data_IF_373375034679
#
_entry.id   IF_373375034679
#
_cell.length_a   1.000
_cell.length_b   1.000
_cell.length_c   1.000
_cell.angle_alpha   90.00
_cell.angle_beta   90.00
_cell.angle_gamma   90.00
#
_symmetry.space_group_name_H-M   'P 1'
#
loop_
_entity.id
_entity.type
_entity.pdbx_description
1 polymer ?
#
# COMPACT_ATOMS: atom_id res chain seq x y z
N UNK A 1 -10.15 15.64 -41.30
CA UNK A 1 -9.91 15.20 -39.50
C UNK A 1 -8.55 15.56 -39.55
N UNK A 2 -8.43 16.86 -38.90
CA UNK A 2 -7.05 17.66 -38.25
C UNK A 2 -6.34 16.99 -37.20
N UNK A 3 -5.46 16.10 -37.21
CA UNK A 3 -4.91 15.86 -35.93
C UNK A 3 -4.01 17.06 -35.26
N UNK A 4 -4.46 17.36 -34.41
CA UNK A 4 -3.39 18.49 -33.18
C UNK A 4 -2.36 17.80 -33.47
N UNK A 5 -1.14 18.05 -33.77
CA UNK A 5 0.08 17.94 -33.56
C UNK A 5 0.73 18.98 -32.53
N UNK A 6 1.62 18.51 -31.98
CA UNK A 6 2.25 19.22 -31.46
C UNK A 6 4.03 18.66 -31.33
N UNK A 7 4.05 19.95 -31.36
CA UNK A 7 6.35 19.65 -31.82
C UNK A 7 6.96 20.29 -30.89
N UNK A 8 7.66 19.50 -30.05
CA UNK A 8 8.59 19.47 -28.37
C UNK A 8 10.03 19.39 -29.37
N UNK A 9 10.29 19.81 -30.52
CA UNK A 9 11.67 20.05 -31.26
C UNK A 9 12.93 18.92 -30.59
N UNK A 10 12.39 17.96 -30.89
CA UNK A 10 12.77 16.66 -30.83
C UNK A 10 13.19 15.74 -32.28
N UNK A 11 12.28 16.33 -33.19
CA UNK A 11 12.65 15.75 -34.38
C UNK A 11 11.63 14.85 -34.85
N UNK A 12 11.14 13.69 -33.93
CA UNK A 12 9.61 13.28 -33.89
C UNK A 12 8.19 13.49 -33.73
N UNK A 13 7.43 13.22 -34.96
CA UNK A 13 6.22 13.52 -35.18
C UNK A 13 5.02 12.69 -34.39
N UNK A 14 5.18 13.22 -32.77
CA UNK A 14 4.16 12.49 -32.19
C UNK A 14 2.52 12.90 -32.09
N UNK A 15 1.99 12.21 -32.47
CA UNK A 15 0.15 12.55 -32.77
C UNK A 15 -0.29 13.09 -30.99
N UNK A 16 -1.18 13.77 -31.01
CA UNK A 16 -1.59 14.08 -29.50
C UNK A 16 -1.98 13.16 -28.62
N UNK A 17 -2.90 11.50 -29.03
CA UNK A 17 -2.98 10.39 -28.63
C UNK A 17 -1.40 10.12 -28.18
N UNK A 18 -0.44 9.91 -28.46
CA UNK A 18 0.45 9.13 -28.23
C UNK A 18 1.39 10.11 -27.42
N UNK A 19 1.34 11.22 -27.64
CA UNK A 19 1.98 12.35 -26.27
C UNK A 19 0.98 12.12 -25.10
N UNK A 20 -0.48 12.58 -24.53
CA UNK A 20 -1.11 11.96 -23.78
C UNK A 20 -0.91 10.34 -23.19
N UNK A 21 -0.44 9.49 -24.24
CA UNK A 21 -0.46 7.93 -23.83
C UNK A 21 1.20 7.51 -23.11
N UNK A 22 1.81 8.45 -23.51
CA UNK A 22 3.23 8.52 -23.26
C UNK A 22 3.00 8.99 -21.87
N UNK A 23 2.61 10.78 -21.55
CA UNK A 23 2.60 11.57 -20.12
C UNK A 23 1.20 10.18 -19.28
N UNK A 24 0.41 9.81 -19.55
CA UNK A 24 -0.36 8.49 -18.80
C UNK A 24 0.61 7.16 -18.39
N UNK A 25 1.16 6.89 -19.37
CA UNK A 25 2.35 5.75 -18.73
C UNK A 25 3.30 6.29 -18.22
N UNK A 26 4.18 7.61 -17.92
CA UNK A 26 4.92 7.74 -17.54
C UNK A 26 4.51 8.01 -16.26
N UNK A 27 2.76 9.20 -16.17
CA UNK A 27 2.42 8.85 -14.75
C UNK A 27 2.26 7.38 -14.11
N UNK A 28 1.68 6.75 -14.25
CA UNK A 28 1.61 5.74 -14.31
C UNK A 28 2.83 4.69 -13.42
N UNK A 29 3.94 4.85 -14.47
CA UNK A 29 5.14 4.25 -13.81
C UNK A 29 5.32 4.80 -12.81
N UNK A 30 5.37 6.24 -12.98
CA UNK A 30 5.75 7.08 -11.41
C UNK A 30 4.88 6.71 -10.13
N UNK A 31 3.38 6.88 -10.07
CA UNK A 31 3.08 5.99 -9.39
C UNK A 31 3.19 4.60 -8.76
N UNK A 32 3.58 3.93 -9.61
CA UNK A 32 3.98 2.10 -9.23
C UNK A 32 5.47 2.75 -8.87
N UNK A 33 6.16 3.50 -8.81
CA UNK A 33 7.70 3.64 -8.63
C UNK A 33 7.30 4.37 -7.20
N UNK A 34 6.46 4.98 -6.80
CA UNK A 34 6.66 5.78 -5.24
C UNK A 34 6.91 4.72 -4.24
N UNK A 35 7.69 4.95 -3.88
CA UNK A 35 7.51 4.08 -2.24
C UNK A 35 7.73 5.22 -1.46
N UNK A 36 6.67 4.70 -0.40
CA UNK A 36 6.88 5.31 0.65
C UNK A 36 7.58 5.47 1.67
N UNK A 37 7.45 6.36 2.41
CA UNK A 37 8.34 6.60 3.60
C UNK A 37 7.92 5.62 4.81
N UNK A 38 8.66 5.27 5.63
CA UNK A 38 8.32 4.36 7.14
C UNK A 38 7.17 5.02 7.54
N UNK A 39 7.40 6.54 7.86
CA UNK A 39 6.47 7.21 8.25
C UNK A 39 5.13 7.12 8.20
N UNK A 40 4.95 7.17 6.43
CA UNK A 40 3.74 7.53 5.49
C UNK A 40 2.99 5.65 5.81
N UNK A 41 3.66 4.58 6.21
CA UNK A 41 3.40 3.53 6.29
C UNK A 41 3.08 3.22 7.87
N UNK A 42 3.84 3.99 8.52
CA UNK A 42 3.15 3.41 10.00
C UNK A 42 2.06 4.60 10.24
N UNK A 43 1.73 6.03 9.67
CA UNK A 43 0.84 6.57 10.16
C UNK A 43 -1.10 6.00 9.36
N UNK A 44 -0.47 5.17 7.55
CA UNK A 44 -1.51 4.44 7.10
C UNK A 44 -1.76 3.00 8.01
N UNK A 45 -0.53 2.54 8.60
CA UNK A 45 -1.14 1.30 9.59
C UNK A 45 -2.12 1.43 10.28
N UNK A 46 -1.13 2.73 11.18
CA UNK A 46 -2.21 3.28 12.70
C UNK A 46 -3.71 3.73 12.09
N UNK A 47 -3.83 4.51 10.86
CA UNK A 47 -5.42 4.83 10.70
C UNK A 47 -6.38 3.75 9.77
N UNK A 48 -5.38 2.92 9.08
CA UNK A 48 -6.38 1.52 9.17
C UNK A 48 -6.95 1.03 9.92
N UNK A 49 -5.85 0.52 11.19
CA UNK A 49 -5.91 -0.20 12.45
C UNK A 49 -7.67 0.60 13.06
N UNK A 50 -7.67 1.68 13.45
CA UNK A 50 -8.36 2.37 13.82
C UNK A 50 -9.86 2.52 13.55
N UNK A 51 -9.80 2.92 12.03
CA UNK A 51 -11.13 2.36 11.24
C UNK A 51 -11.79 0.85 11.08
N UNK A 52 -10.67 -0.04 11.29
CA UNK A 52 -11.05 -1.42 11.70
C UNK A 52 -11.46 -1.87 12.99
N UNK A 53 -10.86 -0.96 13.82
CA UNK A 53 -11.75 -1.27 15.37
C UNK A 53 -12.79 -0.47 15.38
N UNK A 54 -13.01 0.56 14.76
CA UNK A 54 -14.30 1.43 14.70
C UNK A 54 -15.40 0.79 14.21
N UNK A 55 -15.52 0.27 12.88
CA UNK A 55 -16.07 -0.52 11.46
C UNK A 55 -16.57 -2.04 12.21
N UNK A 56 -16.09 -2.59 13.23
CA UNK A 56 -16.09 -3.51 13.43
C UNK A 56 -16.36 -4.95 12.62
N UNK A 57 -16.60 -4.20 11.45
CA UNK A 57 -17.14 -5.08 10.06
C UNK A 57 -15.67 -6.53 9.92
N UNK A 58 -14.54 -6.26 10.43
CA UNK A 58 -13.13 -6.96 10.21
C UNK A 58 -12.56 -6.82 11.21
N UNK A 59 -11.79 -8.36 11.48
CA UNK A 59 -10.84 -8.14 12.72
C UNK A 59 -9.50 -7.33 12.28
N UNK A 60 -9.14 -6.50 12.97
CA UNK A 60 -7.80 -5.35 12.88
C UNK A 60 -6.56 -6.17 12.31
N UNK A 61 -6.63 -7.47 13.65
CA UNK A 61 -5.72 -8.56 13.14
C UNK A 61 -5.06 -8.86 12.05
N UNK A 62 -5.91 -8.67 11.14
CA UNK A 62 -6.27 -9.32 9.81
C UNK A 62 -5.30 -8.58 9.07
N UNK A 63 -4.81 -7.22 9.50
CA UNK A 63 -3.74 -6.54 9.40
C UNK A 63 -2.05 -7.04 9.27
N UNK A 64 -2.32 -7.11 10.77
CA UNK A 64 -1.02 -8.05 10.98
C UNK A 64 -0.26 -9.10 9.85
N UNK A 65 -1.68 -10.03 10.42
CA UNK A 65 -1.88 -11.25 8.73
C UNK A 65 -1.50 -11.13 8.10
N UNK A 66 -2.01 -10.17 7.14
CA UNK A 66 -1.53 -10.27 5.97
C UNK A 66 -0.16 -9.27 5.51
N UNK A 67 0.42 -8.64 6.51
CA UNK A 67 1.96 -8.33 6.22
C UNK A 67 3.00 -9.40 6.77
N UNK A 68 2.72 -10.11 8.23
CA UNK A 68 3.22 -11.28 7.69
C UNK A 68 2.85 -12.68 6.45
N UNK A 69 2.21 -12.44 5.96
CA UNK A 69 1.82 -13.33 4.45
C UNK A 69 2.55 -12.68 3.65
N UNK A 70 2.43 -11.12 3.43
CA UNK A 70 3.51 -10.82 2.31
C UNK A 70 4.87 -10.89 2.62
N UNK A 71 5.35 -10.77 4.17
CA UNK A 71 6.71 -10.87 4.62
C UNK A 71 7.31 -12.30 4.10
N UNK A 72 6.44 -13.28 4.34
CA UNK A 72 6.53 -14.66 3.99
C UNK A 72 6.60 -15.36 2.81
N UNK A 73 6.11 -14.62 1.76
CA UNK A 73 6.05 -15.22 0.63
C UNK A 73 7.31 -14.42 -0.30
N UNK A 74 7.83 -13.32 0.42
CA UNK A 74 9.11 -12.54 -0.24
C UNK A 74 10.20 -13.41 0.57
N UNK A 75 10.26 -14.37 1.35
CA UNK A 75 11.03 -15.25 1.85
C UNK A 75 12.09 -14.96 2.87
N UNK A 76 11.46 -13.93 3.60
CA UNK A 76 11.63 -12.93 4.75
C UNK A 76 13.20 -12.52 4.48
N UNK A 77 13.85 -12.07 3.75
CA UNK A 77 14.73 -12.03 2.85
C UNK A 77 15.08 -10.24 2.77
N UNK A 78 13.60 -9.73 3.03
CA UNK A 78 13.71 -7.91 2.87
C UNK A 78 13.76 -7.39 1.53
N UNK A 79 14.07 -8.11 0.65
CA UNK A 79 14.38 -7.49 -1.10
C UNK A 79 13.10 -7.78 -2.10
N UNK A 80 12.17 -7.02 -1.66
CA UNK A 80 11.32 -7.63 -2.93
C UNK A 80 10.16 -6.09 -3.11
N UNK A 81 9.94 -6.93 -4.11
CA UNK A 81 8.78 -5.43 -4.89
C UNK A 81 8.02 -5.01 -3.82
N UNK A 82 7.55 -5.63 -2.69
CA UNK A 82 6.66 -4.90 -1.70
C UNK A 82 7.35 -4.09 -0.79
N UNK A 83 8.44 -4.45 -0.29
CA UNK A 83 9.31 -3.81 0.36
C UNK A 83 10.48 -2.39 -0.30
N UNK A 84 9.76 -2.90 -1.96
CA UNK A 84 10.45 -1.61 -2.61
C UNK A 84 9.63 -0.43 -2.61
N UNK A 85 8.31 -0.67 -2.23
CA UNK A 85 7.29 0.13 -2.74
C UNK A 85 6.49 0.63 -1.15
N UNK A 86 6.76 -0.24 -0.19
CA UNK A 86 6.28 -0.28 1.15
C UNK A 86 7.22 -0.54 2.26
N UNK A 87 8.25 0.21 2.50
CA UNK A 87 9.44 -0.49 3.65
C UNK A 87 9.40 -0.86 4.81
N UNK A 88 9.96 -2.12 5.64
CA UNK A 88 10.02 -1.53 7.28
C UNK A 88 8.56 -2.87 7.44
N UNK A 89 8.25 -3.56 6.46
CA UNK A 89 6.95 -4.29 7.13
C UNK A 89 7.26 -5.41 8.08
N UNK A 90 8.87 -5.57 8.54
CA UNK A 90 8.99 -6.37 9.92
C UNK A 90 9.12 -5.62 10.97
N UNK A 91 9.27 -4.20 10.77
CA UNK A 91 8.97 -3.53 12.38
C UNK A 91 7.05 -2.91 12.38
N UNK A 92 7.02 -2.74 11.29
CA UNK A 92 5.18 -2.96 11.23
C UNK A 92 5.01 -3.62 11.62
N UNK A 93 5.05 -5.01 11.44
CA UNK A 93 4.09 -6.16 11.86
C UNK A 93 4.64 -6.16 13.59
N UNK A 94 5.93 -5.86 14.01
CA UNK A 94 5.57 -6.02 15.55
C UNK A 94 5.08 -4.70 16.37
N UNK A 95 5.25 -3.38 15.61
CA UNK A 95 4.42 -2.51 15.82
C UNK A 95 2.66 -2.85 16.27
N UNK A 96 2.36 -3.16 15.48
CA UNK A 96 1.03 -3.91 15.52
C UNK A 96 0.67 -5.19 16.09
N UNK A 97 1.43 -5.86 16.19
CA UNK A 97 1.33 -6.92 16.98
C UNK A 97 1.42 -6.60 18.67
N UNK A 98 2.22 -5.33 19.20
CA UNK A 98 2.17 -4.82 20.24
C UNK A 98 1.08 -4.02 20.31
N UNK A 99 0.56 -3.28 19.14
CA UNK A 99 -1.09 -2.78 19.72
C UNK A 99 -2.07 -3.72 19.76
N UNK A 100 -1.97 -4.72 19.40
CA UNK A 100 -2.83 -5.78 19.86
C UNK A 100 -2.47 -6.06 21.33
N UNK A 101 -1.36 -6.39 21.72
CA UNK A 101 -1.67 -6.61 23.13
C UNK A 101 -2.03 -6.02 24.31
N UNK A 102 -1.67 -4.28 23.68
CA UNK A 102 -2.15 -3.05 24.49
C UNK A 102 -3.53 -3.27 24.75
N UNK A 103 -4.21 -3.81 23.82
CA UNK A 103 -5.93 -3.90 23.87
C UNK A 103 -6.16 -4.90 25.53
N UNK A 104 -7.26 -4.10 25.78
CA UNK A 104 -7.87 -5.09 27.23
C UNK A 104 -8.31 -6.00 26.56
N UNK A 105 -8.25 -7.17 27.31
CA UNK A 105 -8.46 -9.08 26.87
C UNK A 105 -10.11 -8.88 26.46
N UNK A 106 -11.17 -7.56 27.08
CA UNK A 106 -12.33 -7.67 26.57
C UNK A 106 -12.60 -7.34 25.00
N UNK A 107 -11.60 -6.33 25.00
CA UNK A 107 -12.16 -5.37 23.60
C UNK A 107 -11.32 -6.36 22.55
N UNK A 108 -10.26 -7.64 22.64
CA UNK A 108 -9.42 -8.60 22.21
C UNK A 108 -10.22 -9.68 21.91
N UNK A 109 -11.59 -9.89 22.35
CA UNK A 109 -12.06 -10.93 22.31
C UNK A 109 -13.53 -10.69 21.54
N UNK A 110 -14.31 -9.32 21.30
CA UNK A 110 -14.99 -8.51 20.86
C UNK A 110 -14.53 -8.38 19.11
N UNK A 111 -13.28 -8.14 18.97
CA UNK A 111 -12.58 -7.76 17.58
C UNK A 111 -12.05 -8.73 16.67
N UNK A 112 -11.98 -9.84 17.95
CA UNK A 112 -11.62 -11.29 17.18
C UNK A 112 -12.80 -12.46 16.69
N UNK A 113 -14.33 -11.84 17.19
CA UNK A 113 -15.47 -12.37 16.99
C UNK A 113 -16.47 -11.91 16.33
N UNK A 114 -16.03 -11.00 14.65
CA UNK A 114 -16.04 -10.79 13.59
C UNK A 114 -15.68 -11.43 12.64
N UNK A 115 -16.54 -12.61 12.27
CA UNK A 115 -16.18 -13.21 11.18
C UNK A 115 -15.87 -12.75 10.13
N UNK A 116 -15.48 -12.92 8.43
CA UNK A 116 -15.82 -12.81 7.47
C UNK A 116 -16.88 -12.83 6.61
N UNK A 117 -18.03 -12.33 6.86
CA UNK A 117 -19.40 -12.72 6.17
C UNK A 117 -19.46 -13.12 4.86
#
# INVERSE_FOLDING_TARGET
>A
PHALTYDDNDGYQESFGEAIGELLLKSAKYLGQQSFSRKDEYQADATSWELLVDSQAYSPKGMERLLEKLWRLQGGTGETSWESTHPGTKDRISALHEKWKDLPSHEQWKLKAYPIQ
#
